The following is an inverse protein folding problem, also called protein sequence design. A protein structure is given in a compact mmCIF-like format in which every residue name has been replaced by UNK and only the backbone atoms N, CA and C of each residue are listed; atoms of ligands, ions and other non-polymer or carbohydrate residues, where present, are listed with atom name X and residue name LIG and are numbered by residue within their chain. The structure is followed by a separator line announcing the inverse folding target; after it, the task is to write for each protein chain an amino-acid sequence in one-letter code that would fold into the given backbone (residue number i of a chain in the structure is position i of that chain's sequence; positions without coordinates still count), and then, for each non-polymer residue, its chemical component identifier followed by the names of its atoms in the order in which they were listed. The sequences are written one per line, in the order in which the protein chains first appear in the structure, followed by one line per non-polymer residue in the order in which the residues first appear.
data_IF_507286185305
#
_entry.id   IF_507286185305
#
_cell.length_a   1.000
_cell.length_b   1.000
_cell.length_c   1.000
_cell.angle_alpha   90.00
_cell.angle_beta   90.00
_cell.angle_gamma   90.00
#
_symmetry.space_group_name_H-M   'P 1'
#
loop_
_entity.id
_entity.type
_entity.pdbx_description
1 polymer ?
#
# COMPACT_ATOMS: atom_id res chain seq x y z
N UNK A 1 13.60 9.33 5.45
CA UNK A 1 14.92 9.44 3.98
C UNK A 1 15.65 8.47 4.66
N UNK A 2 15.78 7.47 4.64
CA UNK A 2 16.64 6.62 5.16
C UNK A 2 18.50 6.30 5.10
N UNK A 3 18.65 7.67 5.07
CA UNK A 3 19.84 8.34 5.07
C UNK A 3 21.28 7.42 6.10
N UNK A 4 21.91 6.06 6.14
CA UNK A 4 22.54 5.93 6.82
C UNK A 4 22.21 5.20 7.76
N UNK A 5 20.86 4.91 7.77
CA UNK A 5 19.98 3.43 9.08
C UNK A 5 20.80 2.13 8.58
N UNK A 6 21.83 1.40 8.90
CA UNK A 6 22.20 -0.04 8.86
C UNK A 6 20.97 -0.75 9.56
N UNK A 7 19.97 -0.54 9.81
CA UNK A 7 18.75 -1.06 10.64
C UNK A 7 18.21 -1.18 10.13
N UNK A 8 18.08 -0.07 9.10
CA UNK A 8 16.15 -0.08 7.93
C UNK A 8 15.76 -1.29 7.46
N UNK A 9 17.19 -2.38 6.92
CA UNK A 9 17.15 -3.29 5.69
C UNK A 9 18.02 -4.00 6.35
N UNK A 10 17.52 -5.47 6.68
CA UNK A 10 17.64 -6.72 6.76
C UNK A 10 17.91 -7.75 5.30
N UNK A 11 19.38 -8.23 5.47
CA UNK A 11 19.13 -9.44 4.54
C UNK A 11 18.47 -10.71 4.62
N UNK A 12 17.92 -10.86 3.80
CA UNK A 12 16.76 -12.04 3.91
C UNK A 12 16.35 -12.45 2.75
N UNK A 13 15.53 -13.78 2.65
CA UNK A 13 15.36 -14.16 1.23
C UNK A 13 13.94 -13.64 0.68
N UNK A 14 13.49 -13.87 -0.39
CA UNK A 14 12.13 -13.09 -0.37
C UNK A 14 11.01 -14.18 0.21
N UNK A 15 11.28 -15.46 0.25
CA UNK A 15 10.17 -15.72 1.21
C UNK A 15 10.14 -15.70 2.66
N UNK A 16 11.45 -15.67 3.03
CA UNK A 16 11.24 -14.53 4.63
C UNK A 16 11.13 -13.55 4.87
N UNK A 17 10.80 -12.33 3.79
CA UNK A 17 10.12 -11.35 3.74
C UNK A 17 8.63 -10.89 3.29
N UNK A 18 8.51 -12.21 2.46
CA UNK A 18 7.15 -12.79 2.37
C UNK A 18 6.28 -13.03 3.38
N UNK A 19 7.29 -13.71 4.04
CA UNK A 19 6.18 -14.26 5.18
C UNK A 19 6.36 -13.50 6.55
N UNK A 20 7.23 -12.56 7.16
CA UNK A 20 7.70 -11.29 7.94
C UNK A 20 6.03 -10.20 7.62
N UNK A 21 6.26 -9.57 6.56
CA UNK A 21 5.18 -9.02 6.22
C UNK A 21 3.86 -8.93 6.44
N UNK A 22 3.75 -10.51 5.65
CA UNK A 22 2.37 -11.19 5.74
C UNK A 22 1.91 -11.12 7.63
N UNK A 23 2.61 -11.82 8.25
CA UNK A 23 2.25 -11.63 9.75
C UNK A 23 2.33 -10.03 10.40
N UNK A 24 3.21 -9.24 9.55
CA UNK A 24 2.70 -7.32 10.12
C UNK A 24 1.68 -7.21 9.67
N UNK A 25 1.08 -7.53 8.35
CA UNK A 25 -0.11 -6.64 7.81
C UNK A 25 -1.42 -7.57 8.49
N UNK A 26 -1.40 -8.88 8.54
CA UNK A 26 -2.16 -10.10 9.08
C UNK A 26 -2.74 -9.37 10.77
N UNK A 27 -1.94 -8.72 11.23
CA UNK A 27 -2.15 -7.98 12.68
C UNK A 27 -3.03 -6.55 12.71
N UNK A 28 -2.83 -5.86 11.31
CA UNK A 28 -3.48 -4.30 11.65
C UNK A 28 -4.47 -4.41 10.97
N UNK A 29 -5.45 -3.84 11.65
CA UNK A 29 -7.00 -3.66 10.81
C UNK A 29 -6.89 -3.18 9.77
N UNK A 30 -8.14 -3.04 9.22
CA UNK A 30 -8.48 -2.88 7.75
C UNK A 30 -8.03 -1.00 7.31
N UNK A 31 -8.84 -0.56 8.33
CA UNK A 31 -8.07 1.15 8.22
C UNK A 31 -7.18 1.41 8.06
N UNK A 32 -5.66 1.01 8.89
CA UNK A 32 -4.53 0.89 8.78
C UNK A 32 -4.08 0.15 7.46
N UNK A 33 -4.32 -0.98 7.02
CA UNK A 33 -4.01 -1.43 5.71
C UNK A 33 -4.58 -0.65 4.82
N UNK A 34 -5.86 0.17 4.69
CA UNK A 34 -6.00 1.41 3.65
C UNK A 34 -5.40 2.07 3.56
N UNK A 35 -4.89 3.19 5.05
CA UNK A 35 -4.14 3.91 5.09
C UNK A 35 -2.20 3.88 4.13
N UNK A 36 -2.12 2.65 4.80
CA UNK A 36 -0.67 2.35 3.75
C UNK A 36 -0.60 2.04 2.25
N UNK A 37 -1.89 1.22 2.27
CA UNK A 37 -2.29 1.51 0.62
C UNK A 37 -2.03 2.84 -0.04
N UNK A 38 -3.11 3.97 0.54
CA UNK A 38 -2.71 4.87 0.13
C UNK A 38 -1.95 5.52 0.00
N UNK A 39 -0.72 5.53 0.78
CA UNK A 39 0.37 5.93 0.96
C UNK A 39 1.38 5.39 -0.47
N UNK A 40 1.24 4.45 -0.80
CA UNK A 40 1.59 2.89 -1.74
C UNK A 40 1.80 3.80 -3.21
N UNK A 41 0.22 4.10 -3.37
CA UNK A 41 -0.34 4.69 -4.05
C UNK A 41 0.05 6.14 -4.96
N UNK A 42 -0.09 7.01 -3.75
CA UNK A 42 0.92 8.33 -3.41
C UNK A 42 1.90 8.66 -4.18
N UNK A 43 2.98 7.47 -3.57
CA UNK A 43 3.93 7.70 -4.09
C UNK A 43 4.39 7.02 -5.62
N UNK A 44 3.51 6.13 -6.11
CA UNK A 44 3.65 5.42 -7.22
C UNK A 44 3.17 5.83 -8.49
N UNK A 45 1.98 7.03 -8.06
CA UNK A 45 1.41 7.80 -9.04
C UNK A 45 1.67 9.33 -8.65
N UNK A 46 2.76 9.85 -7.66
CA UNK A 46 3.54 11.29 -7.63
C UNK A 46 1.93 12.20 -7.22
N UNK A 47 1.24 11.72 -6.23
CA UNK A 47 0.15 12.36 -5.97
C UNK A 47 0.12 13.02 -3.94
N UNK A 48 0.06 13.95 -3.57
CA UNK A 48 -0.53 14.13 -2.43
C UNK A 48 -1.29 13.18 -1.35
N UNK A 49 -0.81 12.80 -0.82
CA UNK A 49 -1.35 11.71 0.11
C UNK A 49 -3.11 11.79 0.59
N UNK A 50 -2.97 13.47 1.16
CA UNK A 50 -4.27 13.77 1.29
C UNK A 50 -5.71 14.84 0.44
N UNK A 51 -4.72 14.49 -0.91
CA UNK A 51 -5.01 15.06 -2.26
C UNK A 51 -5.20 14.05 -3.64
N UNK A 52 -5.80 13.05 -3.42
CA UNK A 52 -5.82 11.93 -4.35
C UNK A 52 -6.87 12.27 -5.91
N UNK A 53 -6.02 12.06 -6.78
CA UNK A 53 -6.80 12.72 -8.20
C UNK A 53 -8.09 12.30 -8.42
N UNK A 54 -8.65 13.00 -9.19
CA UNK A 54 -10.19 12.12 -9.23
C UNK A 54 -10.47 10.98 -9.79
N UNK A 55 -10.63 10.09 -9.48
CA UNK A 55 -10.96 8.98 -10.20
C UNK A 55 -11.99 9.05 -11.22
N UNK A 56 -11.67 8.61 -12.56
CA UNK A 56 -12.72 8.50 -13.29
C UNK A 56 -13.56 7.53 -13.97
N UNK A 57 -14.68 7.80 -13.19
CA UNK A 57 -15.77 6.56 -13.12
C UNK A 57 -16.28 6.19 -14.78
N UNK A 58 -15.91 7.06 -15.86
CA UNK A 58 -16.30 6.79 -16.90
C UNK A 58 -16.42 4.87 -17.70
N UNK A 59 -14.87 5.21 -16.91
CA UNK A 59 -14.48 3.50 -17.73
C UNK A 59 -14.95 2.14 -17.43
N UNK A 60 -15.60 2.34 -16.17
CA UNK A 60 -16.44 1.06 -15.17
C UNK A 60 -17.73 1.49 -15.13
N UNK A 61 -18.51 0.25 -15.67
CA UNK A 61 -20.03 0.66 -15.58
C UNK A 61 -20.14 -1.03 -14.79
N UNK A 62 -21.02 -1.09 -13.60
CA UNK A 62 -21.55 -2.17 -12.69
C UNK A 62 -22.96 -2.18 -13.20
N UNK A 63 -23.59 -2.68 -14.12
CA UNK A 63 -25.12 -3.05 -14.15
C UNK A 63 -25.46 -4.13 -13.11
N UNK A 64 -26.41 -3.99 -11.74
CA UNK A 64 -27.15 -5.03 -11.49
C UNK A 64 -27.87 -6.32 -12.77
N UNK A 65 -27.69 -6.94 -12.33
CA UNK A 65 -29.29 -8.27 -12.76
C UNK A 65 -30.39 -7.94 -11.25
N UNK A 66 -31.64 -7.12 -12.48
CA UNK A 66 -33.06 -7.81 -11.62
C UNK A 66 -32.72 -9.20 -10.91
#
# INVERSE_FOLDING_TARGET
MYRLDRTAFSAQTAKEASKADQIYYKNLSWQERLKIANYLNSVAYNYPENAPPRIDKSVFSVRSRK
#
